data_IF_073229850735
#
_entry.id   IF_073229850735
#
_cell.length_a   1.000
_cell.length_b   1.000
_cell.length_c   1.000
_cell.angle_alpha   90.00
_cell.angle_beta   90.00
_cell.angle_gamma   90.00
#
_symmetry.space_group_name_H-M   'P 1'
#
loop_
_entity.id
_entity.type
_entity.pdbx_description
1 polymer ?
#
# COMPACT_ATOMS: atom_id res chain seq x y z
N UNK A 1 15.65 26.39 -13.95
CA UNK A 1 15.76 24.50 -13.00
C UNK A 1 15.33 24.20 -11.99
N UNK A 2 14.76 23.12 -12.08
CA UNK A 2 13.63 22.51 -11.14
C UNK A 2 14.85 22.08 -10.26
N UNK A 3 14.83 22.68 -9.00
CA UNK A 3 15.48 22.22 -7.60
C UNK A 3 14.54 21.40 -6.95
N UNK A 4 15.31 20.61 -6.53
CA UNK A 4 14.71 19.43 -5.58
C UNK A 4 14.26 20.08 -4.11
N UNK A 5 12.83 19.11 -3.41
CA UNK A 5 12.30 19.80 -2.96
C UNK A 5 13.14 19.81 -1.40
N UNK A 6 12.70 21.46 -0.46
CA UNK A 6 13.37 21.84 0.81
C UNK A 6 12.86 20.60 1.43
N UNK A 7 14.35 20.17 2.55
CA UNK A 7 14.13 19.46 3.03
C UNK A 7 14.03 17.73 2.90
N UNK A 8 14.38 17.15 1.72
CA UNK A 8 14.86 16.34 0.81
C UNK A 8 14.88 15.09 1.72
N UNK A 9 16.29 14.87 2.21
CA UNK A 9 16.77 14.10 2.82
C UNK A 9 16.10 13.65 3.99
N UNK A 10 15.89 14.78 5.02
CA UNK A 10 14.22 14.83 6.36
C UNK A 10 13.50 13.72 6.09
N UNK A 11 12.68 14.17 5.07
CA UNK A 11 11.57 13.45 4.65
C UNK A 11 11.69 12.39 3.86
N UNK A 12 12.67 11.41 3.25
CA UNK A 12 13.10 10.54 3.15
C UNK A 12 13.53 9.91 4.07
N UNK A 13 14.25 10.03 4.59
CA UNK A 13 14.45 9.23 6.39
C UNK A 13 13.17 8.94 6.90
N UNK A 14 12.31 9.90 7.14
CA UNK A 14 11.18 9.78 7.65
C UNK A 14 10.15 8.77 6.83
N UNK A 15 10.06 9.00 5.90
CA UNK A 15 9.24 7.91 4.81
C UNK A 15 9.81 7.04 5.27
N UNK A 16 11.06 6.40 4.81
CA UNK A 16 12.11 5.24 4.32
C UNK A 16 11.32 4.39 6.17
N UNK A 17 11.54 4.83 7.66
CA UNK A 17 10.94 4.36 8.59
C UNK A 17 9.74 4.43 8.58
N UNK A 18 9.03 4.77 8.04
CA UNK A 18 7.44 4.73 7.68
C UNK A 18 7.30 3.30 7.27
N UNK A 19 7.37 3.89 6.44
CA UNK A 19 6.79 2.70 5.00
C UNK A 19 7.74 1.08 4.92
N UNK A 20 9.07 1.54 4.79
CA UNK A 20 10.02 0.50 4.62
C UNK A 20 10.41 -0.46 5.61
N UNK A 21 11.00 0.46 6.81
CA UNK A 21 10.88 -0.43 7.94
C UNK A 21 9.82 -1.38 8.32
N UNK A 22 8.51 -0.68 8.46
CA UNK A 22 7.23 -1.74 9.08
C UNK A 22 7.44 -2.78 7.95
N UNK A 23 7.09 -2.29 7.06
CA UNK A 23 6.86 -3.02 5.44
C UNK A 23 7.78 -4.40 5.61
N UNK A 24 9.13 -4.54 6.14
CA UNK A 24 10.23 -5.37 6.28
C UNK A 24 9.84 -6.28 7.63
N UNK A 25 9.57 -5.39 8.47
CA UNK A 25 9.46 -6.06 10.02
C UNK A 25 8.34 -6.67 10.21
N UNK A 26 7.33 -6.81 9.30
CA UNK A 26 6.18 -7.01 8.95
C UNK A 26 6.22 -8.56 8.57
N UNK A 27 7.01 -8.14 7.35
CA UNK A 27 7.34 -9.55 6.45
C UNK A 27 7.90 -10.65 6.62
N UNK A 28 9.11 -9.62 7.62
CA UNK A 28 9.96 -11.46 8.72
C UNK A 28 9.08 -11.90 9.80
N UNK A 29 7.93 -11.13 10.30
CA UNK A 29 6.88 -11.80 11.41
C UNK A 29 6.25 -12.53 10.37
N UNK A 30 5.78 -12.42 9.03
CA UNK A 30 4.41 -13.22 8.49
C UNK A 30 5.43 -14.60 8.26
N UNK A 31 6.83 -14.55 7.68
CA UNK A 31 7.07 -15.79 7.47
C UNK A 31 7.41 -16.43 8.91
N UNK A 32 7.05 -16.22 9.97
CA UNK A 32 7.52 -16.76 11.44
C UNK A 32 6.34 -17.17 12.44
N UNK A 33 4.85 -16.54 11.75
CA UNK A 33 3.88 -16.07 13.05
C UNK A 33 2.46 -16.77 11.88
N UNK A 34 2.62 -16.10 10.61
CA UNK A 34 1.66 -16.02 10.12
C UNK A 34 1.23 -17.91 9.68
N UNK A 35 -0.46 -18.08 9.59
CA UNK A 35 -0.79 -19.87 9.15
C UNK A 35 -0.41 -19.90 7.70
N UNK A 36 -0.34 -21.28 7.77
CA UNK A 36 -0.33 -21.49 6.16
C UNK A 36 -2.47 -21.12 5.60
N UNK A 37 -1.91 -20.64 4.25
CA UNK A 37 -3.05 -20.01 3.73
C UNK A 37 -3.73 -18.25 4.84
N UNK A 38 -2.69 -17.76 5.19
CA UNK A 38 -2.88 -16.70 5.85
C UNK A 38 -2.93 -15.51 4.90
N UNK A 39 -2.79 -14.30 4.99
CA UNK A 39 -2.98 -12.95 3.97
C UNK A 39 -1.59 -11.93 5.51
N UNK A 40 -0.63 -11.36 4.74
CA UNK A 40 -0.08 -10.36 4.80
C UNK A 40 -0.75 -9.18 3.83
N UNK A 41 -0.72 -7.43 3.95
CA UNK A 41 -1.15 -6.85 3.62
C UNK A 41 -0.15 -5.90 4.01
N UNK A 42 0.24 -4.75 2.65
CA UNK A 42 1.39 -3.96 3.15
C UNK A 42 0.59 -2.83 2.35
N UNK A 43 1.08 -1.72 2.56
CA UNK A 43 0.29 -0.96 2.34
C UNK A 43 1.31 0.21 1.35
N UNK A 44 1.08 -0.02 -0.16
CA UNK A 44 2.11 0.96 -1.31
C UNK A 44 0.85 2.13 -1.71
N UNK A 45 1.32 2.66 -2.80
CA UNK A 45 0.85 3.97 -3.09
C UNK A 45 -0.11 3.41 -4.41
N UNK A 46 -0.68 4.24 -5.37
CA UNK A 46 -1.05 4.57 -6.22
C UNK A 46 -0.08 5.21 -7.33
N UNK A 47 0.43 6.28 -6.37
CA UNK A 47 1.44 7.34 -7.06
C UNK A 47 2.75 6.92 -7.41
N UNK A 48 2.92 5.91 -6.48
CA UNK A 48 4.33 5.20 -6.53
C UNK A 48 4.34 3.94 -7.78
N UNK A 49 3.26 4.11 -8.71
CA UNK A 49 3.58 3.28 -10.36
C UNK A 49 4.29 3.77 -11.21
N UNK A 50 4.62 5.23 -10.96
CA UNK A 50 4.83 6.41 -11.23
C UNK A 50 5.88 6.78 -11.09
N UNK A 51 6.85 7.79 -11.72
CA UNK A 51 7.42 8.89 -11.24
C UNK A 51 6.89 9.99 -10.61
N UNK A 52 7.40 10.19 -9.49
CA UNK A 52 7.12 10.89 -8.43
C UNK A 52 7.82 12.37 -7.78
N UNK A 53 7.76 13.29 -8.56
CA UNK A 53 8.86 14.39 -9.09
C UNK A 53 8.74 15.10 -7.57
N UNK A 54 7.76 15.57 -7.37
CA UNK A 54 6.86 16.61 -6.03
C UNK A 54 7.31 16.25 -4.58
N UNK A 55 7.42 14.31 -4.03
CA UNK A 55 7.67 13.47 -3.26
C UNK A 55 8.40 12.51 -3.32
N UNK A 56 10.01 12.80 -3.89
CA UNK A 56 11.17 11.71 -3.87
C UNK A 56 10.49 10.67 -3.34
N UNK A 57 11.22 11.06 -1.21
CA UNK A 57 10.95 9.76 -0.57
C UNK A 57 9.94 9.28 -0.13
N UNK A 58 8.73 9.62 -0.49
CA UNK A 58 7.56 8.93 -0.33
C UNK A 58 7.31 7.80 -2.21
N UNK A 59 7.68 8.26 -2.85
CA UNK A 59 7.53 7.46 -4.60
C UNK A 59 8.40 6.34 -4.34
N UNK A 60 9.87 6.63 -3.48
CA UNK A 60 10.51 5.76 -3.13
C UNK A 60 10.65 4.69 -2.22
N UNK A 61 10.12 5.25 -0.97
CA UNK A 61 9.59 4.04 0.09
C UNK A 61 8.20 2.87 -0.91
N UNK A 62 7.45 4.04 -1.28
CA UNK A 62 6.06 2.86 -1.62
C UNK A 62 6.27 1.94 -2.86
N UNK A 63 7.59 2.75 -3.74
CA UNK A 63 7.81 1.86 -4.52
C UNK A 63 8.41 0.58 -3.95
N UNK A 64 9.39 0.83 -2.73
CA UNK A 64 10.68 -0.47 -2.71
C UNK A 64 9.02 -1.40 -2.00
N UNK A 65 7.75 -0.87 -1.31
CA UNK A 65 7.37 -1.72 -0.60
C UNK A 65 6.20 -2.46 -1.89
N UNK A 66 6.19 -2.01 -3.02
CA UNK A 66 5.61 -3.00 -4.54
C UNK A 66 6.99 -4.06 -4.85
N UNK A 67 7.43 -3.31 -4.99
CA UNK A 67 8.95 -4.84 -5.26
C UNK A 67 9.01 -6.06 -4.37
N UNK A 68 8.83 -5.43 -2.74
CA UNK A 68 9.29 -6.34 -1.60
C UNK A 68 7.47 -7.22 -1.97
N UNK A 69 6.17 -6.98 -2.23
CA UNK A 69 5.22 -7.34 -2.05
C UNK A 69 5.90 -8.42 -3.47
N UNK A 70 6.01 -8.11 -4.75
CA UNK A 70 6.64 -8.98 -5.63
C UNK A 70 7.22 -10.26 -5.05
N UNK A 71 8.70 -9.88 -4.24
CA UNK A 71 9.54 -10.58 -3.62
C UNK A 71 8.47 -11.64 -2.84
N UNK A 72 7.68 -10.97 -1.85
CA UNK A 72 7.32 -12.53 -0.99
C UNK A 72 6.39 -13.59 -2.11
N UNK A 73 6.09 -12.67 -3.13
CA UNK A 73 5.28 -14.12 -3.80
C UNK A 73 6.08 -15.20 -4.40
N UNK A 74 7.26 -14.68 -4.80
CA UNK A 74 8.35 -15.28 -5.11
C UNK A 74 8.09 -16.63 -4.47
N UNK A 75 9.04 -17.48 -5.31
CA UNK A 75 9.80 -19.20 -4.74
C UNK A 75 10.66 -19.18 -3.79
N UNK A 76 10.47 -19.87 -2.48
CA UNK A 76 11.72 -19.72 -1.52
C UNK A 76 11.66 -18.32 -0.58
N UNK A 77 10.58 -17.31 -0.55
CA UNK A 77 10.51 -15.97 -0.37
C UNK A 77 10.37 -16.76 1.15
N UNK A 78 9.95 -17.53 2.20
CA UNK A 78 9.80 -18.02 3.04
C UNK A 78 8.07 -17.49 3.60
N UNK A 79 7.71 -17.17 2.62
CA UNK A 79 6.15 -17.35 3.30
C UNK A 79 5.45 -18.43 3.40
N UNK A 80 4.68 -18.64 4.34
CA UNK A 80 4.05 -19.92 4.43
C UNK A 80 2.98 -20.58 3.04
N UNK A 81 3.66 -21.73 3.10
CA UNK A 81 2.35 -22.38 2.32
C UNK A 81 0.74 -22.15 1.86
N UNK A 82 0.45 -21.37 0.45
CA UNK A 82 -0.77 -20.99 0.63
C UNK A 82 -0.94 -19.66 0.54
N UNK A 83 -0.33 -19.29 1.94
CA UNK A 83 0.00 -17.28 2.07
C UNK A 83 0.02 -16.68 1.32
N UNK A 84 -0.67 -15.37 1.15
CA UNK A 84 -0.59 -14.49 0.45
C UNK A 84 0.00 -13.24 0.76
N UNK A 85 0.64 -12.77 0.16
CA UNK A 85 1.07 -11.05 0.67
C UNK A 85 0.44 -9.77 -1.10
N UNK A 86 -0.25 -8.99 -0.05
CA UNK A 86 -1.29 -7.96 -1.29
C UNK A 86 -0.80 -6.97 -0.74
N UNK A 87 -0.25 -6.18 -1.69
CA UNK A 87 -0.02 -4.54 -1.56
C UNK A 87 -1.27 -4.07 -2.35
N UNK A 88 -1.78 -2.81 -1.16
CA UNK A 88 -2.86 -2.03 -1.18
C UNK A 88 -2.77 -1.22 -1.84
N UNK A 89 -3.06 -0.07 -2.78
CA UNK A 89 -2.61 1.14 -3.10
C UNK A 89 -3.71 2.11 -3.45
N UNK A 90 -4.07 2.68 -2.27
CA UNK A 90 -4.62 4.18 -1.94
C UNK A 90 -4.43 5.14 -3.23
N UNK A 91 -4.73 6.02 -3.70
CA UNK A 91 -4.95 7.15 -3.65
C UNK A 91 -5.26 8.24 -2.75
N UNK A 92 -6.33 8.31 -2.59
CA UNK A 92 -6.62 8.94 -1.07
C UNK A 92 -7.53 8.30 0.12
N UNK A 93 -6.79 8.47 1.97
CA UNK A 93 -8.01 7.87 2.18
C UNK A 93 -8.63 9.12 2.63
N UNK A 94 -9.89 9.07 3.28
CA UNK A 94 -10.93 9.62 4.12
C UNK A 94 -10.32 9.76 5.66
N UNK A 95 -9.83 10.96 5.73
CA UNK A 95 -9.23 10.97 7.42
C UNK A 95 -9.42 11.98 8.03
N UNK A 96 -9.57 12.15 9.41
CA UNK A 96 -10.05 13.37 9.74
C UNK A 96 -8.94 14.41 9.55
N UNK A 97 -7.15 13.82 9.47
CA UNK A 97 -6.44 14.72 9.48
C UNK A 97 -6.13 15.29 7.67
N UNK A 98 -6.53 13.87 6.99
CA UNK A 98 -6.62 14.62 5.43
C UNK A 98 -7.81 15.75 5.24
N UNK A 99 -9.10 15.72 5.81
CA UNK A 99 -10.13 16.62 5.77
C UNK A 99 -9.70 17.81 6.53
N UNK A 100 -8.66 17.91 7.68
CA UNK A 100 -8.65 19.10 8.16
C UNK A 100 -7.24 19.65 7.30
N UNK A 101 -6.48 18.89 6.62
CA UNK A 101 -5.35 19.70 5.93
C UNK A 101 -5.61 20.00 4.04
N UNK A 102 -6.72 19.34 3.84
CA UNK A 102 -7.52 19.44 2.24
C UNK A 102 -8.58 20.05 2.82
N UNK A 103 -9.17 20.97 3.55
CA UNK A 103 -10.99 21.20 3.71
C UNK A 103 -11.52 21.18 2.49
N UNK A 104 -10.97 21.99 1.10
CA UNK A 104 -11.63 22.40 -0.25
C UNK A 104 -12.24 21.24 -1.24
N UNK A 105 -11.15 19.81 -0.90
CA UNK A 105 -11.06 19.05 -1.99
C UNK A 105 -11.97 18.21 -2.10
N UNK A 106 -12.64 17.80 -2.72
CA UNK A 106 -13.69 17.06 -3.00
C UNK A 106 -13.48 15.48 -2.30
N UNK A 107 -14.37 15.62 -1.12
CA UNK A 107 -14.21 14.31 -0.70
C UNK A 107 -14.54 13.18 -1.18
N UNK A 108 -16.22 13.16 -2.23
CA UNK A 108 -16.34 12.35 -3.19
C UNK A 108 -15.63 11.28 -3.89
N UNK A 109 -13.71 12.23 -4.10
CA UNK A 109 -12.83 10.82 -4.51
C UNK A 109 -12.08 10.65 -3.22
N UNK A 110 -12.13 10.03 -2.13
CA UNK A 110 -11.59 9.52 -1.32
C UNK A 110 -12.45 8.61 -0.92
N UNK A 111 -11.36 7.38 -0.59
CA UNK A 111 -11.56 6.29 0.02
C UNK A 111 -12.45 6.23 1.41
N UNK A 112 -13.44 5.82 1.77
CA UNK A 112 -13.43 4.94 3.16
C UNK A 112 -12.99 4.66 3.69
N UNK A 113 -12.35 4.60 5.01
CA UNK A 113 -11.64 3.63 5.76
C UNK A 113 -12.87 1.96 5.76
N UNK A 114 -13.60 2.40 6.04
CA UNK A 114 -14.75 0.95 6.03
C UNK A 114 -14.49 0.32 4.95
N UNK A 115 -14.61 0.54 3.75
CA UNK A 115 -14.66 -0.23 2.41
C UNK A 115 -13.22 -0.70 2.49
N UNK A 116 -12.00 -0.12 3.12
CA UNK A 116 -11.15 -1.38 3.22
C UNK A 116 -11.08 -2.07 4.30
N UNK A 117 -11.91 -1.67 5.72
CA UNK A 117 -11.69 -2.69 6.41
C UNK A 117 -12.69 -3.91 6.21
N UNK A 118 -13.78 -3.68 5.43
CA UNK A 118 -14.85 -4.89 4.62
C UNK A 118 -13.51 -5.68 3.64
N UNK A 119 -13.16 -4.83 2.87
CA UNK A 119 -12.03 -5.47 2.03
C UNK A 119 -11.24 -6.82 2.70
N UNK A 120 -10.25 -5.63 3.71
CA UNK A 120 -9.54 -7.18 4.40
C UNK A 120 -10.46 -8.03 5.39
N UNK A 121 -11.43 -8.03 5.54
CA UNK A 121 -12.33 -8.92 6.36
C UNK A 121 -12.88 -9.87 5.36
N UNK A 122 -13.19 -9.98 3.89
CA UNK A 122 -13.60 -10.56 2.87
C UNK A 122 -11.77 -11.56 2.42
N UNK A 123 -10.94 -10.95 2.60
CA UNK A 123 -10.01 -11.15 1.91
C UNK A 123 -9.26 -12.17 3.34
N UNK A 124 -9.41 -11.75 4.59
CA UNK A 124 -9.12 -12.88 5.08
C UNK A 124 -9.98 -14.03 5.31
N UNK A 125 -11.14 -13.63 5.26
CA UNK A 125 -12.02 -15.17 5.03
C UNK A 125 -12.18 -16.05 3.89
N UNK A 126 -11.34 -15.30 2.86
CA UNK A 126 -11.59 -16.69 1.61
C UNK A 126 -12.05 -15.91 0.54
N UNK A 127 -12.74 -14.96 0.63
CA UNK A 127 -13.90 -14.21 -0.82
C UNK A 127 -13.06 -13.16 -0.89
N UNK A 128 -12.96 -13.66 -2.52
CA UNK A 128 -12.28 -12.93 -3.76
C UNK A 128 -10.64 -12.32 -3.24
N UNK A 129 -10.14 -13.23 -2.52
CA UNK A 129 -8.76 -12.74 -2.08
C UNK A 129 -8.12 -12.83 -3.69
N UNK A 130 -7.41 -11.78 -3.85
CA UNK A 130 -5.90 -11.95 -4.85
C UNK A 130 -5.42 -12.70 -5.05
N UNK A 131 -4.44 -13.04 -5.50
CA UNK A 131 -3.22 -13.70 -5.79
C UNK A 131 -2.18 -13.17 -4.73
N UNK A 132 -1.22 -13.81 -4.52
CA UNK A 132 0.00 -13.47 -3.62
C UNK A 132 0.88 -12.76 -4.86
N UNK A 133 1.40 -11.17 -4.45
CA UNK A 133 1.73 -10.59 -5.48
C UNK A 133 1.13 -9.59 -5.93
N UNK A 134 0.15 -9.62 -5.79
CA UNK A 134 -0.53 -8.36 -6.59
C UNK A 134 -0.84 -6.84 -5.49
N UNK A 135 -0.76 -6.14 -6.72
CA UNK A 135 -0.47 -4.64 -6.21
C UNK A 135 -1.73 -4.28 -6.43
N UNK A 136 -2.96 -4.16 -5.42
CA UNK A 136 -4.13 -3.33 -6.05
C UNK A 136 -4.42 -2.16 -5.77
N UNK A 137 -4.91 -1.41 -6.68
CA UNK A 137 -5.05 0.33 -6.79
C UNK A 137 -6.53 0.23 -6.17
N UNK A 138 -7.01 0.99 -5.46
CA UNK A 138 -7.85 1.35 -4.56
C UNK A 138 -8.59 3.15 -5.07
N UNK A 139 -9.14 3.29 -5.71
CA UNK A 139 -9.47 4.32 -6.39
C UNK A 139 -11.14 5.02 -6.31
N UNK A 140 -11.41 5.74 -6.16
CA UNK A 140 -13.00 6.42 -5.63
C UNK A 140 -13.42 7.61 -6.69
N UNK A 141 -14.76 7.28 -7.02
CA UNK A 141 -14.77 8.37 -7.75
C UNK A 141 -16.39 8.32 -7.49
N UNK A 142 -16.79 9.32 -7.32
CA UNK A 142 -18.18 10.01 -7.25
C UNK A 142 -18.86 8.98 -6.11
N UNK A 143 -17.79 9.20 -4.76
CA UNK A 143 -18.57 7.84 -3.96
C UNK A 143 -18.33 6.53 -4.01
N UNK A 144 -17.90 5.89 -5.21
CA UNK A 144 -18.00 4.45 -5.40
C UNK A 144 -16.23 3.92 -5.76
N UNK A 145 -16.23 2.89 -4.78
CA UNK A 145 -14.65 2.65 -4.71
C UNK A 145 -14.46 1.28 -5.44
N UNK A 146 -13.15 1.27 -6.38
CA UNK A 146 -13.39 0.22 -6.83
C UNK A 146 -11.45 -0.40 -7.06
N UNK A 147 -11.72 -1.59 -6.86
CA UNK A 147 -10.37 -2.56 -6.67
C UNK A 147 -9.78 -3.18 -7.95
N UNK A 148 -8.65 -2.32 -8.83
CA UNK A 148 -8.15 -2.78 -10.10
C UNK A 148 -6.87 -3.39 -9.94
N UNK A 149 -6.11 -4.01 -10.03
CA UNK A 149 -4.82 -4.88 -10.35
C UNK A 149 -4.07 -3.97 -10.86
N UNK A 150 -3.01 -3.40 -10.58
CA UNK A 150 -1.81 -3.12 -11.10
C UNK A 150 -0.52 -4.04 -11.48
N UNK A 151 -0.09 -4.19 -12.06
CA UNK A 151 1.36 -5.12 -12.79
C UNK A 151 2.87 -4.07 -12.42
N UNK A 152 3.75 -5.10 -11.96
CA UNK A 152 4.82 -3.97 -11.71
C UNK A 152 6.03 -4.37 -13.29
#
# INVERSE_FOLDING_TARGET
MCALPPALFKNCDLMWKQSMWTSTISSHLATKHLKEGGLLTLAGAKAALDGTPGMIGYGMAKGAVHQLCQSLAGKNSGMPPGAAAIAVLPVTLDTPMNRKSMPEADFSSWTPLEFLVETFHDWITGNKRPNSGSLIQVVTTEGKTELTPAYF
#
